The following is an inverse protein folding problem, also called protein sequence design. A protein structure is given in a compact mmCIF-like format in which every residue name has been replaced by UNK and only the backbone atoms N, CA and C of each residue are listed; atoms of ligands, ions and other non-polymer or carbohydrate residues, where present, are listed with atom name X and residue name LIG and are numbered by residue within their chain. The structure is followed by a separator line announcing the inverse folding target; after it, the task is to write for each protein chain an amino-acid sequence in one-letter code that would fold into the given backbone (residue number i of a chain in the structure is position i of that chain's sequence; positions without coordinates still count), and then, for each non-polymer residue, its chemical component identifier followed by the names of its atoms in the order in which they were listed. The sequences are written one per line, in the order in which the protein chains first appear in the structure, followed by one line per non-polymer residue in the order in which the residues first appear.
data_IF_917782199486
#
_entry.id   IF_917782199486
#
_cell.length_a   1.000
_cell.length_b   1.000
_cell.length_c   1.000
_cell.angle_alpha   90.00
_cell.angle_beta   90.00
_cell.angle_gamma   90.00
#
_symmetry.space_group_name_H-M   'P 1'
#
loop_
_entity.id
_entity.type
_entity.pdbx_description
1 polymer ?
#
# COMPACT_ATOMS: atom_id res chain seq x y z
N UNK A 1 26.56 51.26 -52.64
CA UNK A 1 25.63 50.80 -53.72
C UNK A 1 24.55 49.88 -53.91
N UNK A 2 23.67 49.96 -54.09
CA UNK A 2 22.43 51.07 -55.13
C UNK A 2 21.08 50.15 -54.07
N UNK A 3 20.11 51.13 -53.67
CA UNK A 3 18.62 51.64 -53.99
C UNK A 3 18.01 50.78 -54.32
N UNK A 4 16.84 50.72 -53.70
CA UNK A 4 15.46 51.21 -54.70
C UNK A 4 14.44 50.62 -53.59
N UNK A 5 13.29 51.36 -52.91
CA UNK A 5 12.47 51.90 -53.18
C UNK A 5 11.47 50.87 -53.85
N UNK A 6 9.89 51.21 -53.57
CA UNK A 6 8.56 51.96 -53.35
C UNK A 6 7.55 51.12 -53.12
N UNK A 7 6.62 51.52 -51.96
CA UNK A 7 5.49 52.75 -51.93
C UNK A 7 4.56 51.85 -52.77
N UNK A 8 3.12 52.65 -52.00
CA UNK A 8 1.71 52.03 -52.28
C UNK A 8 0.80 50.41 -52.54
N UNK A 9 -0.29 50.84 -52.93
CA UNK A 9 -1.17 51.24 -52.66
C UNK A 9 -2.73 50.67 -51.84
N UNK A 10 -3.72 50.91 -51.63
CA UNK A 10 -4.95 50.92 -51.35
C UNK A 10 -5.52 50.34 -49.52
N UNK A 11 -6.45 51.40 -49.22
CA UNK A 11 -7.57 51.22 -48.02
C UNK A 11 -8.67 50.49 -48.93
N UNK A 12 -9.95 50.98 -48.25
CA UNK A 12 -10.45 50.00 -46.39
C UNK A 12 -11.58 49.08 -47.09
N UNK A 13 -11.74 48.15 -46.23
CA UNK A 13 -13.45 47.75 -46.03
C UNK A 13 -13.91 47.77 -44.54
N UNK A 14 -14.87 48.76 -44.19
CA UNK A 14 -15.42 48.73 -42.48
C UNK A 14 -16.08 47.63 -42.75
N UNK A 15 -16.77 46.93 -41.70
CA UNK A 15 -17.46 46.10 -41.19
C UNK A 15 -17.75 46.32 -39.92
N UNK A 16 -18.59 47.54 -39.51
CA UNK A 16 -18.69 47.64 -38.22
C UNK A 16 -20.07 46.38 -37.59
N UNK A 17 -19.71 45.69 -36.88
CA UNK A 17 -20.51 44.70 -35.68
C UNK A 17 -20.81 45.76 -34.23
N UNK A 18 -21.87 46.33 -34.62
CA UNK A 18 -22.83 46.31 -33.56
C UNK A 18 -23.84 45.22 -32.84
N UNK A 19 -23.73 45.16 -31.63
CA UNK A 19 -24.62 44.87 -30.77
C UNK A 19 -24.98 43.05 -30.66
N UNK A 20 -24.00 42.79 -29.47
CA UNK A 20 -25.23 42.34 -28.22
C UNK A 20 -24.50 42.38 -26.82
N UNK A 21 -24.49 43.25 -26.11
CA UNK A 21 -24.35 43.68 -24.63
C UNK A 21 -25.27 42.40 -24.25
N UNK A 22 -24.99 41.71 -23.78
CA UNK A 22 -26.03 40.92 -22.88
C UNK A 22 -25.07 41.39 -21.38
N UNK A 23 -26.21 41.46 -20.11
CA UNK A 23 -25.63 41.11 -19.39
C UNK A 23 -24.48 40.43 -18.74
N UNK A 24 -23.07 40.48 -18.58
CA UNK A 24 -22.43 39.69 -17.95
C UNK A 24 -22.83 39.44 -16.68
N UNK A 25 -23.40 38.10 -16.46
CA UNK A 25 -23.84 38.21 -15.19
C UNK A 25 -21.93 37.05 -14.57
N UNK A 26 -21.85 38.48 -13.58
CA UNK A 26 -20.84 38.06 -13.18
C UNK A 26 -21.14 36.96 -11.91
N UNK A 27 -20.66 36.05 -12.13
CA UNK A 27 -20.37 35.13 -10.53
C UNK A 27 -19.55 35.53 -9.74
N UNK A 28 -20.07 36.22 -9.05
CA UNK A 28 -19.00 36.47 -8.14
C UNK A 28 -19.18 35.36 -7.34
N UNK A 29 -17.78 34.72 -7.47
CA UNK A 29 -16.86 33.80 -6.67
C UNK A 29 -17.07 33.71 -5.30
N UNK A 30 -17.37 32.87 -4.58
CA UNK A 30 -17.04 33.12 -3.04
C UNK A 30 -16.31 32.41 -2.89
N UNK A 31 -14.97 33.44 -2.52
CA UNK A 31 -13.47 32.48 -2.10
C UNK A 31 -13.49 31.54 -1.23
N UNK A 32 -14.91 31.06 -0.76
CA UNK A 32 -14.60 30.32 0.48
C UNK A 32 -15.36 28.37 0.23
N UNK A 33 -15.42 28.59 -1.63
CA UNK A 33 -16.00 27.01 -2.04
C UNK A 33 -14.79 26.55 -3.50
N UNK A 34 -13.18 26.14 -2.71
CA UNK A 34 -12.46 25.88 -3.88
C UNK A 34 -13.05 24.95 -4.12
N UNK A 35 -13.33 24.72 -5.65
CA UNK A 35 -14.67 23.39 -6.36
C UNK A 35 -12.60 22.37 -6.55
N UNK A 36 -12.14 21.83 -5.21
CA UNK A 36 -11.33 21.05 -5.50
C UNK A 36 -11.63 20.42 -6.57
N UNK A 37 -10.72 20.31 -7.60
CA UNK A 37 -10.29 19.77 -8.73
C UNK A 37 -10.05 18.42 -8.10
N UNK A 38 -10.70 17.33 -8.43
CA UNK A 38 -10.24 16.12 -8.58
C UNK A 38 -9.34 15.80 -9.43
N UNK A 39 -8.12 15.96 -9.35
CA UNK A 39 -6.76 15.54 -9.25
C UNK A 39 -7.37 14.05 -9.20
N UNK A 40 -6.43 13.21 -10.15
CA UNK A 40 -6.18 12.07 -10.07
C UNK A 40 -5.26 11.75 -9.31
N UNK A 41 -5.69 11.69 -8.20
CA UNK A 41 -5.09 11.17 -6.80
C UNK A 41 -5.81 9.56 -7.11
N UNK A 42 -5.23 8.81 -7.63
CA UNK A 42 -4.45 7.31 -7.37
C UNK A 42 -4.40 7.22 -5.86
N UNK A 43 -5.41 6.79 -5.16
CA UNK A 43 -5.39 6.78 -3.60
C UNK A 43 -4.35 5.03 -3.96
N UNK A 44 -3.04 5.75 -4.09
CA UNK A 44 -1.99 4.85 -3.62
C UNK A 44 -1.68 4.55 -1.86
N UNK A 45 -2.69 3.52 -1.51
CA UNK A 45 -2.44 3.20 -0.18
C UNK A 45 -1.35 2.88 -0.27
N UNK A 46 -0.43 3.58 0.73
CA UNK A 46 0.90 3.32 1.46
C UNK A 46 0.78 3.02 2.00
N UNK A 47 -0.43 2.45 3.13
CA UNK A 47 -0.48 1.78 3.95
C UNK A 47 -1.17 0.53 3.78
N UNK A 48 -0.31 -0.92 4.03
CA UNK A 48 -1.19 -1.71 3.75
C UNK A 48 -0.21 -2.90 5.63
N UNK A 49 -0.96 -3.89 5.64
CA UNK A 49 -0.71 -4.90 6.47
C UNK A 49 -0.64 -6.29 5.85
N UNK A 50 0.51 -7.43 5.81
CA UNK A 50 0.44 -8.50 5.90
C UNK A 50 1.23 -9.28 6.32
N UNK A 51 1.02 -10.44 6.44
CA UNK A 51 1.93 -11.73 7.41
C UNK A 51 1.95 -13.08 6.28
N UNK A 52 2.84 -13.83 6.90
CA UNK A 52 2.58 -15.26 5.97
C UNK A 52 4.01 -16.19 6.51
N UNK A 53 3.95 -17.11 5.56
CA UNK A 53 4.92 -18.44 5.87
C UNK A 53 6.07 -18.24 5.00
N UNK A 54 6.95 -18.30 5.61
CA UNK A 54 8.42 -18.19 4.22
C UNK A 54 8.48 -20.25 4.28
N UNK A 55 9.04 -20.50 2.98
CA UNK A 55 9.17 -21.92 2.72
C UNK A 55 10.20 -21.71 1.33
N UNK A 56 11.68 -21.36 1.66
CA UNK A 56 12.95 -20.69 1.05
C UNK A 56 13.77 -22.19 0.58
N UNK A 57 14.41 -22.59 -0.27
CA UNK A 57 15.71 -22.87 -0.49
C UNK A 57 16.42 -22.20 -0.93
N UNK A 58 18.14 -21.91 -0.30
CA UNK A 58 18.96 -20.81 -0.72
C UNK A 58 20.34 -21.82 -0.28
N UNK A 59 21.42 -21.25 -0.79
CA UNK A 59 22.53 -21.72 -0.43
C UNK A 59 23.25 -22.39 -2.01
N UNK A 60 24.30 -22.93 -1.47
CA UNK A 60 25.01 -23.90 -2.72
C UNK A 60 24.02 -25.16 -2.98
N UNK A 61 24.32 -25.49 -4.72
CA UNK A 61 23.70 -26.78 -5.40
C UNK A 61 24.10 -28.12 -3.78
N UNK A 62 25.29 -28.02 -3.39
CA UNK A 62 25.96 -29.11 -3.06
C UNK A 62 25.10 -29.84 -1.61
N UNK A 63 24.97 -28.75 -0.64
CA UNK A 63 24.41 -28.72 0.50
C UNK A 63 22.75 -27.73 0.90
N UNK A 64 22.28 -27.20 -0.04
CA UNK A 64 21.30 -26.14 0.58
C UNK A 64 20.80 -25.92 1.21
N UNK A 65 20.44 -24.94 2.22
CA UNK A 65 19.57 -24.25 3.22
C UNK A 65 17.95 -24.78 3.27
N UNK A 66 17.31 -25.09 3.75
CA UNK A 66 16.35 -25.09 3.43
C UNK A 66 15.38 -24.32 4.97
N UNK A 67 14.55 -23.03 4.50
CA UNK A 67 14.64 -21.88 5.71
C UNK A 67 12.76 -22.23 5.17
N UNK A 68 12.35 -22.42 6.21
CA UNK A 68 10.92 -22.13 7.24
C UNK A 68 10.71 -21.38 8.09
N UNK A 69 9.33 -20.46 7.79
CA UNK A 69 9.03 -19.76 9.30
C UNK A 69 7.74 -19.08 8.95
N UNK A 70 7.46 -17.77 10.08
CA UNK A 70 6.95 -17.10 9.82
C UNK A 70 7.00 -15.83 9.80
N UNK A 71 6.51 -14.41 8.78
CA UNK A 71 6.62 -13.19 9.10
C UNK A 71 5.54 -12.27 8.44
N UNK A 72 5.91 -10.82 9.25
CA UNK A 72 4.70 -9.85 9.41
C UNK A 72 5.53 -8.56 9.10
N UNK A 73 4.94 -8.22 7.87
CA UNK A 73 5.09 -6.31 7.95
C UNK A 73 3.41 -5.83 7.88
N UNK A 74 3.81 -4.47 8.79
CA UNK A 74 3.64 -3.20 9.02
C UNK A 74 3.86 -2.50 8.14
N UNK A 75 3.00 -1.43 7.22
CA UNK A 75 3.74 -0.45 6.24
C UNK A 75 2.32 0.84 6.66
N UNK A 76 2.67 1.86 7.46
CA UNK A 76 1.68 3.29 7.67
C UNK A 76 1.86 4.33 6.85
N UNK A 77 1.52 4.66 6.02
CA UNK A 77 2.02 6.05 5.34
C UNK A 77 3.30 6.04 4.49
N UNK A 78 3.85 4.72 3.98
CA UNK A 78 4.89 4.60 3.29
C UNK A 78 5.76 4.66 4.18
N UNK A 79 6.09 4.28 4.92
CA UNK A 79 7.03 4.11 6.42
C UNK A 79 6.79 2.73 7.03
N UNK A 80 7.83 1.82 6.71
CA UNK A 80 7.60 0.86 7.66
C UNK A 80 7.49 1.08 8.67
N UNK A 81 6.26 0.39 9.69
CA UNK A 81 5.94 0.37 10.93
C UNK A 81 6.12 -0.51 11.95
N UNK A 82 5.88 -1.84 11.09
CA UNK A 82 6.47 -2.89 12.62
C UNK A 82 6.71 -4.36 10.90
N UNK A 83 8.06 -4.70 11.41
CA UNK A 83 8.28 -5.67 10.72
C UNK A 83 9.20 -7.27 11.50
N UNK A 84 8.88 -8.01 11.27
CA UNK A 84 9.46 -9.23 12.12
C UNK A 84 9.50 -10.42 11.36
N UNK A 85 10.48 -11.46 11.40
CA UNK A 85 10.39 -12.62 10.54
C UNK A 85 11.24 -13.70 11.83
N UNK A 86 10.58 -14.78 12.10
CA UNK A 86 11.18 -16.24 12.80
C UNK A 86 11.58 -16.87 11.95
N UNK A 87 12.83 -17.45 11.86
CA UNK A 87 12.90 -18.69 10.46
C UNK A 87 13.49 -19.62 11.13
N UNK A 88 13.66 -20.76 10.83
CA UNK A 88 14.42 -22.08 11.35
C UNK A 88 15.22 -22.42 9.47
N UNK A 89 16.48 -22.91 10.12
CA UNK A 89 17.00 -22.91 9.31
C UNK A 89 17.83 -24.47 9.00
N UNK A 90 17.75 -25.04 8.11
CA UNK A 90 18.33 -26.93 8.14
C UNK A 90 19.40 -27.23 6.85
N UNK A 91 20.36 -26.74 6.77
CA UNK A 91 21.22 -27.60 5.59
C UNK A 91 20.40 -28.76 5.68
N UNK A 92 20.78 -29.35 4.25
CA UNK A 92 19.62 -30.66 3.33
C UNK A 92 20.56 -32.08 4.04
N UNK A 93 21.81 -31.47 4.25
CA UNK A 93 22.39 -33.04 4.92
C UNK A 93 22.09 -32.83 6.37
N UNK A 94 21.20 -31.99 7.18
CA UNK A 94 20.82 -32.09 8.26
C UNK A 94 21.88 -31.72 9.36
N UNK A 95 22.97 -31.32 9.38
CA UNK A 95 23.79 -31.27 10.31
C UNK A 95 23.86 -30.21 10.57
N UNK A 96 23.70 -29.01 10.22
CA UNK A 96 23.10 -27.45 10.40
C UNK A 96 21.97 -27.15 10.78
N UNK A 97 21.65 -26.98 12.06
CA UNK A 97 20.37 -26.16 12.55
C UNK A 97 20.59 -24.78 12.73
N UNK A 98 19.71 -24.07 12.59
CA UNK A 98 19.79 -22.49 13.11
C UNK A 98 18.53 -21.80 13.10
N UNK A 99 18.30 -21.16 14.59
CA UNK A 99 16.80 -20.04 14.30
C UNK A 99 17.49 -19.02 14.04
N UNK A 100 16.78 -18.23 13.37
CA UNK A 100 17.15 -16.49 12.79
C UNK A 100 16.17 -15.72 13.21
N UNK A 101 15.78 -14.53 13.25
CA UNK A 101 15.53 -14.41 13.93
C UNK A 101 15.56 -12.48 13.25
N UNK A 102 14.78 -11.64 12.50
CA UNK A 102 14.87 -10.48 11.52
C UNK A 102 13.61 -9.69 12.30
N UNK A 103 14.23 -8.19 12.74
CA UNK A 103 13.72 -7.73 13.51
C UNK A 103 13.97 -5.81 13.29
N UNK A 104 13.48 -5.17 13.78
CA UNK A 104 13.88 -3.39 13.90
C UNK A 104 14.11 -3.49 12.39
N UNK A 105 12.94 -3.18 11.54
CA UNK A 105 13.38 -2.78 9.97
C UNK A 105 13.41 -1.22 9.81
N UNK A 106 14.47 -0.33 9.62
CA UNK A 106 14.20 0.68 9.26
C UNK A 106 14.30 1.08 7.90
N UNK A 107 12.81 1.12 7.20
CA UNK A 107 12.78 1.82 6.02
C UNK A 107 13.22 2.84 5.52
N UNK A 108 14.53 2.76 4.15
CA UNK A 108 14.92 3.96 3.42
C UNK A 108 14.00 4.27 2.25
N UNK A 109 13.03 3.25 1.70
CA UNK A 109 12.47 3.28 0.54
C UNK A 109 11.11 2.62 0.63
N UNK A 110 10.42 2.88 0.42
CA UNK A 110 9.11 2.16 0.46
C UNK A 110 8.47 2.86 -0.55
N UNK A 111 7.83 1.82 -1.49
CA UNK A 111 7.21 2.04 -3.20
C UNK A 111 5.98 0.65 -3.28
N UNK A 112 4.90 1.46 -3.97
CA UNK A 112 4.00 0.43 -4.15
C UNK A 112 3.74 0.58 -5.59
N UNK A 113 3.65 -0.17 -6.57
CA UNK A 113 3.08 -0.03 -7.66
C UNK A 113 1.38 -0.17 -8.18
N UNK A 114 0.67 0.60 -8.71
CA UNK A 114 -0.65 0.26 -9.36
C UNK A 114 -0.97 -1.38 -9.31
N UNK A 115 -0.20 -2.16 -9.17
CA UNK A 115 -0.52 -3.83 -9.48
C UNK A 115 -0.57 -4.33 -7.94
N UNK A 116 -0.02 -3.48 -6.54
CA UNK A 116 0.14 -4.12 -5.41
C UNK A 116 1.26 -4.31 -5.56
N UNK A 117 2.23 -4.62 -6.03
CA UNK A 117 4.17 -5.00 -5.73
C UNK A 117 4.29 -4.20 -4.97
N UNK A 118 4.58 -4.14 -3.48
CA UNK A 118 5.13 -3.41 -3.24
C UNK A 118 7.15 -3.65 -3.29
N UNK A 119 7.53 -2.56 -3.13
CA UNK A 119 9.40 -2.66 -2.79
C UNK A 119 9.75 -2.03 -1.96
N UNK A 120 10.28 -2.49 -0.68
CA UNK A 120 10.25 -1.84 0.50
C UNK A 120 12.28 -2.20 0.59
N UNK A 121 13.05 -0.96 0.79
CA UNK A 121 14.73 -1.28 0.94
C UNK A 121 15.10 -0.58 2.65
N UNK A 122 16.11 -0.93 3.20
CA UNK A 122 16.39 -0.43 4.44
C UNK A 122 17.37 -1.30 4.81
N UNK A 123 17.21 -1.24 6.49
CA UNK A 123 18.59 -1.83 7.77
C UNK A 123 17.42 -2.97 8.23
N UNK A 124 17.77 -3.80 8.98
CA UNK A 124 17.43 -4.73 10.05
C UNK A 124 18.17 -5.26 10.92
N UNK A 125 17.68 -5.98 12.26
CA UNK A 125 18.43 -6.50 13.11
C UNK A 125 18.64 -7.89 12.75
N UNK A 126 19.30 -8.82 12.80
CA UNK A 126 19.43 -10.21 12.67
C UNK A 126 20.18 -10.69 14.04
N UNK A 127 19.27 -11.72 14.33
CA UNK A 127 19.30 -12.71 15.59
C UNK A 127 19.53 -13.77 15.37
N UNK A 128 20.81 -14.71 15.39
CA UNK A 128 21.02 -16.36 15.05
C UNK A 128 21.33 -17.02 16.65
N UNK A 129 20.50 -17.95 16.66
CA UNK A 129 20.65 -18.82 17.76
C UNK A 129 20.51 -18.47 19.07
N UNK A 130 19.51 -17.00 19.08
CA UNK A 130 18.71 -15.90 19.82
C UNK A 130 20.33 -15.18 20.51
N UNK A 131 21.64 -15.45 20.11
CA UNK A 131 23.15 -15.21 20.89
C UNK A 131 23.61 -13.94 19.83
N UNK A 132 24.00 -14.29 18.63
CA UNK A 132 24.14 -13.55 17.65
C UNK A 132 23.57 -12.40 16.96
N UNK A 133 23.97 -11.23 17.51
CA UNK A 133 23.57 -10.24 16.88
C UNK A 133 24.05 -9.20 15.78
N UNK A 134 23.50 -9.39 14.38
CA UNK A 134 23.92 -8.64 13.70
C UNK A 134 22.94 -7.20 13.55
N UNK A 135 23.20 -5.64 13.58
CA UNK A 135 22.68 -4.89 13.13
C UNK A 135 22.94 -4.03 11.96
N UNK A 136 21.87 -3.39 11.72
CA UNK A 136 22.13 -3.16 10.30
C UNK A 136 22.25 -3.47 9.12
N UNK A 137 21.80 -4.80 8.90
CA UNK A 137 21.74 -5.48 8.10
C UNK A 137 21.04 -5.29 7.08
N UNK A 138 21.58 -4.67 5.65
CA UNK A 138 20.67 -4.23 4.30
C UNK A 138 20.04 -5.15 3.91
N UNK A 139 19.06 -5.31 3.32
CA UNK A 139 17.64 -5.65 3.31
C UNK A 139 16.49 -5.08 1.83
N UNK A 140 16.65 -6.10 0.92
CA UNK A 140 15.70 -5.28 0.25
C UNK A 140 14.25 -6.52 0.18
N UNK A 141 13.37 -5.81 0.30
CA UNK A 141 12.00 -7.01 0.41
C UNK A 141 10.89 -6.45 -0.41
N UNK A 142 10.75 -7.48 -1.42
CA UNK A 142 9.57 -7.41 -2.56
C UNK A 142 8.48 -8.38 -2.56
N UNK A 143 7.12 -7.26 -2.04
CA UNK A 143 5.69 -7.90 -1.89
C UNK A 143 5.20 -8.26 -3.53
N UNK A 144 5.23 -9.25 -4.20
CA UNK A 144 4.46 -9.20 -5.44
C UNK A 144 3.26 -8.93 -5.38
N UNK A 145 2.07 -8.20 -5.70
CA UNK A 145 0.73 -8.46 -5.60
C UNK A 145 0.25 -8.59 -4.35
N UNK A 146 1.09 -8.13 -3.47
CA UNK A 146 0.83 -8.33 -1.95
C UNK A 146 0.48 -10.00 -1.51
N UNK A 147 1.06 -10.94 -2.16
CA UNK A 147 0.38 -12.02 -2.37
C UNK A 147 2.24 -13.15 -2.23
N UNK A 148 3.28 -12.97 -2.42
CA UNK A 148 4.71 -13.38 -2.54
C UNK A 148 5.35 -12.73 -2.10
N UNK A 149 6.24 -13.22 -0.78
CA UNK A 149 7.25 -12.54 -0.39
C UNK A 149 8.84 -12.79 -1.36
N UNK A 150 10.01 -12.09 -1.64
CA UNK A 150 11.08 -11.75 -2.05
C UNK A 150 11.80 -11.12 -1.10
N UNK A 151 12.75 -11.83 -0.03
CA UNK A 151 13.95 -10.91 0.33
C UNK A 151 15.29 -11.54 0.14
N UNK A 152 15.55 -10.53 0.33
CA UNK A 152 17.10 -10.66 0.31
C UNK A 152 17.95 -9.70 1.34
N UNK A 153 18.65 -10.32 1.78
CA UNK A 153 20.27 -9.58 2.79
C UNK A 153 21.40 -9.87 2.19
N UNK A 154 22.07 -8.64 2.33
CA UNK A 154 23.63 -8.41 2.08
C UNK A 154 24.22 -8.64 3.27
N UNK A 155 24.35 -10.12 3.51
CA UNK A 155 25.63 -10.63 4.66
C UNK A 155 26.40 -12.23 4.07
N UNK A 156 27.73 -11.95 4.27
CA UNK A 156 28.15 -12.94 3.37
C UNK A 156 28.26 -14.42 4.49
N UNK A 157 27.77 -14.05 5.61
CA UNK A 157 28.37 -15.46 6.80
C UNK A 157 27.29 -16.58 7.19
N UNK A 158 25.58 -16.06 7.16
CA UNK A 158 24.78 -16.95 7.16
C UNK A 158 24.10 -17.44 6.36
N UNK A 159 24.48 -17.74 4.97
CA UNK A 159 23.76 -18.29 4.24
C UNK A 159 22.59 -17.45 3.76
N UNK A 160 22.63 -16.30 3.91
CA UNK A 160 21.58 -15.67 3.24
C UNK A 160 21.66 -14.48 2.25
N UNK A 161 22.71 -14.62 1.93
CA UNK A 161 23.74 -13.77 0.82
C UNK A 161 23.78 -15.11 -0.59
N UNK A 162 23.30 -15.94 -0.30
CA UNK A 162 23.56 -16.87 -1.03
C UNK A 162 22.14 -17.07 -2.13
N UNK A 163 21.05 -16.07 -1.93
CA UNK A 163 19.72 -16.03 -3.00
C UNK A 163 18.39 -15.36 -1.43
N UNK A 164 17.90 -15.01 -2.73
CA UNK A 164 16.41 -14.21 -1.93
C UNK A 164 15.45 -15.77 -1.14
N UNK A 165 14.85 -15.14 -0.19
CA UNK A 165 14.40 -15.99 1.08
C UNK A 165 12.99 -15.81 0.46
N UNK A 166 12.08 -16.81 -0.07
CA UNK A 166 10.95 -17.19 -0.57
C UNK A 166 9.83 -16.91 0.21
N UNK A 167 8.56 -16.71 0.10
CA UNK A 167 7.21 -16.58 1.16
C UNK A 167 6.03 -16.64 0.71
N UNK A 168 5.11 -16.70 1.49
CA UNK A 168 3.47 -16.55 0.84
C UNK A 168 2.99 -15.27 1.75
N UNK A 169 2.24 -14.35 1.45
CA UNK A 169 1.24 -14.32 2.16
C UNK A 169 0.03 -14.10 2.47
N UNK A 170 -0.98 -14.12 3.45
CA UNK A 170 -1.79 -14.55 3.89
C UNK A 170 -2.53 -13.74 3.53
N UNK A 171 -3.74 -13.65 2.90
CA UNK A 171 -4.65 -12.56 2.34
C UNK A 171 -5.41 -11.83 3.95
N UNK A 172 -5.16 -10.70 3.72
CA UNK A 172 -5.76 -9.87 4.73
C UNK A 172 -7.29 -9.57 3.89
N UNK A 173 -7.95 -9.34 3.96
CA UNK A 173 -9.12 -8.57 4.00
C UNK A 173 -9.18 -6.48 4.23
N UNK A 174 -8.64 -6.27 2.84
CA UNK A 174 -8.63 -5.00 3.34
C UNK A 174 -9.77 -4.13 4.09
N UNK A 175 -9.36 -3.55 4.95
CA UNK A 175 -10.50 -3.07 5.62
C UNK A 175 -10.72 -1.77 4.91
N UNK A 176 -11.47 -1.75 3.96
CA UNK A 176 -12.18 -0.57 3.76
C UNK A 176 -12.97 0.58 4.37
N UNK A 177 -12.19 2.00 4.66
CA UNK A 177 -12.53 2.61 5.52
C UNK A 177 -13.77 3.39 4.65
N UNK A 178 -14.90 2.87 5.47
CA UNK A 178 -16.12 3.35 4.98
C UNK A 178 -16.41 4.49 5.39
N UNK A 179 -16.33 5.79 4.79
CA UNK A 179 -16.35 7.45 5.20
C UNK A 179 -17.75 7.67 5.38
N UNK A 180 -18.36 7.07 6.28
CA UNK A 180 -19.57 7.69 7.26
C UNK A 180 -19.41 9.16 7.01
N UNK A 181 -20.12 9.45 5.94
CA UNK A 181 -20.32 11.55 5.58
C UNK A 181 -21.28 11.41 7.23
N UNK A 182 -21.05 12.10 8.56
CA UNK A 182 -21.82 12.38 9.86
C UNK A 182 -22.51 13.69 8.91
N UNK A 183 -23.94 13.80 8.49
CA UNK A 183 -24.24 14.87 8.22
C UNK A 183 -24.27 15.31 9.73
N UNK A 184 -24.17 16.77 10.04
CA UNK A 184 -24.33 17.09 11.66
C UNK A 184 -26.04 17.80 11.54
N UNK A 185 -26.37 17.35 13.21
CA UNK A 185 -27.29 17.63 13.30
C UNK A 185 -26.91 19.05 14.52
N UNK A 186 -27.43 19.89 14.52
CA UNK A 186 -27.51 21.30 15.69
C UNK A 186 -29.21 21.02 16.20
N UNK A 187 -28.31 20.53 17.91
CA UNK A 187 -29.81 21.63 18.46
C UNK A 187 -30.88 20.44 18.31
N UNK A 188 -31.17 19.95 19.99
CA UNK A 188 -32.47 19.78 20.65
C UNK A 188 -32.94 18.58 20.82
N UNK A 189 -33.00 17.93 22.38
CA UNK A 189 -33.82 17.56 22.89
C UNK A 189 -34.97 16.57 22.78
N UNK A 190 -35.39 15.61 23.87
CA UNK A 190 -35.92 14.72 23.71
C UNK A 190 -37.13 14.52 23.80
N UNK A 191 -37.89 13.21 23.38
CA UNK A 191 -39.26 12.74 24.35
C UNK A 191 -40.31 12.64 23.02
N UNK A 192 -40.52 11.48 22.83
CA UNK A 192 -42.06 11.22 22.86
C UNK A 192 -42.28 11.28 21.18
N UNK A 193 -42.66 9.88 20.56
CA UNK A 193 -43.98 9.66 19.27
C UNK A 193 -42.96 9.08 17.84
N UNK A 194 -42.57 8.02 17.57
CA UNK A 194 -42.15 7.40 16.07
C UNK A 194 -41.69 6.26 16.02
N UNK A 195 -42.70 5.23 15.75
CA UNK A 195 -42.70 3.78 14.79
C UNK A 195 -41.37 3.37 14.24
N UNK A 196 -40.55 3.63 14.81
CA UNK A 196 -39.11 2.67 15.04
C UNK A 196 -38.76 1.34 16.31
N UNK A 197 -40.06 0.66 16.27
CA UNK A 197 -39.89 -0.72 17.07
C UNK A 197 -38.28 -1.10 16.93
N UNK A 198 -37.95 -1.43 18.23
CA UNK A 198 -36.78 -2.50 18.51
C UNK A 198 -36.78 -3.88 17.24
N UNK A 199 -36.04 -3.34 16.60
CA UNK A 199 -35.44 -4.72 15.58
C UNK A 199 -34.52 -5.63 16.19
N UNK A 200 -34.83 -6.56 17.46
CA UNK A 200 -34.09 -7.18 17.56
C UNK A 200 -34.75 -8.34 17.18
N UNK A 201 -34.47 -8.87 15.73
CA UNK A 201 -34.77 -10.25 15.25
C UNK A 201 -33.59 -11.20 15.34
N UNK A 202 -33.94 -11.83 16.54
CA UNK A 202 -33.41 -13.40 16.66
C UNK A 202 -33.32 -14.04 15.48
N UNK A 203 -32.58 -14.29 14.51
CA UNK A 203 -32.27 -15.15 13.75
C UNK A 203 -32.45 -16.42 13.99
N UNK A 204 -33.40 -17.22 13.80
CA UNK A 204 -33.34 -18.41 13.98
C UNK A 204 -33.17 -19.54 12.67
N UNK A 205 -32.17 -20.07 12.16
CA UNK A 205 -32.01 -20.91 11.17
C UNK A 205 -32.92 -22.20 11.44
N UNK A 206 -33.66 -22.19 10.16
CA UNK A 206 -34.33 -23.57 10.25
C UNK A 206 -33.45 -24.98 10.30
N UNK A 207 -34.12 -25.98 11.13
CA UNK A 207 -33.17 -27.58 11.25
C UNK A 207 -33.68 -28.27 9.95
N UNK A 208 -32.17 -28.51 9.66
CA UNK A 208 -32.40 -29.12 8.12
C UNK A 208 -32.67 -30.87 8.71
N UNK A 209 -33.77 -31.37 8.05
CA UNK A 209 -33.75 -32.99 8.43
C UNK A 209 -33.07 -34.00 8.40
N UNK A 210 -32.77 -34.96 9.46
CA UNK A 210 -32.39 -35.13 9.59
C UNK A 210 -31.92 -36.94 8.58
N UNK A 211 -30.94 -36.87 7.23
CA UNK A 211 -31.33 -38.05 6.58
C UNK A 211 -30.95 -39.35 7.15
N UNK A 212 -30.81 -39.71 7.98
CA UNK A 212 -30.41 -41.23 8.72
C UNK A 212 -31.49 -41.76 9.66
N UNK A 213 -32.76 -41.41 9.38
CA UNK A 213 -33.93 -42.15 10.38
C UNK A 213 -34.69 -43.28 9.12
#
# INVERSE_FOLDING_TARGET
MNMLAASLLLLPLAAAFALLYGPAVQASLNPGNELMTASNYTFQSDTFSTDGAIGSVAGDQVDPVIITGRWSLDVQGGVVADFSANLTMVNASGAGYRTVELSNLSSTEVTMDENGTALIKGVLDVIVNSTEKLSDVDVVIKLAKLRALNMTLSEPDYYLDDGPIYGTADQQQQQQQETTTTAGSAGLMPEGSGIFGKITEKFRLPQLPNPFR
#
